data_IF_745133463203
#
_entry.id   IF_745133463203
#
_cell.length_a   1.000
_cell.length_b   1.000
_cell.length_c   1.000
_cell.angle_alpha   90.00
_cell.angle_beta   90.00
_cell.angle_gamma   90.00
#
_symmetry.space_group_name_H-M   'P 1'
#
loop_
_entity.id
_entity.type
_entity.pdbx_description
1 polymer ?
#
# COMPACT_ATOMS: atom_id res chain seq x y z
N UNK A 1 2.82 29.53 -9.46
CA UNK A 1 1.16 29.72 -10.17
C UNK A 1 0.71 28.52 -10.37
N UNK A 2 -0.70 29.04 -9.64
CA UNK A 2 -1.42 27.71 -9.70
C UNK A 2 -2.03 27.19 -10.79
N UNK A 3 -2.64 26.07 -10.77
CA UNK A 3 -3.30 25.40 -12.27
C UNK A 3 -4.57 25.90 -11.97
N UNK A 4 -4.87 26.78 -13.25
CA UNK A 4 -6.09 26.96 -13.88
C UNK A 4 -6.71 26.42 -14.94
N UNK A 5 -8.17 25.92 -14.84
CA UNK A 5 -8.31 25.00 -15.88
C UNK A 5 -8.18 25.22 -16.92
N UNK A 6 -7.64 24.88 -18.21
CA UNK A 6 -7.68 25.43 -19.33
C UNK A 6 -6.47 26.29 -19.65
N UNK A 7 -5.40 26.70 -18.54
CA UNK A 7 -3.86 26.71 -18.69
C UNK A 7 -3.18 25.71 -18.78
N UNK A 8 -3.49 24.72 -19.06
CA UNK A 8 -2.35 23.89 -19.02
C UNK A 8 -3.25 22.60 -19.55
N UNK A 9 -2.94 21.88 -20.90
CA UNK A 9 -3.20 20.79 -21.53
C UNK A 9 -2.69 19.52 -20.89
N UNK A 10 -3.35 18.47 -20.45
CA UNK A 10 -2.60 17.28 -19.27
C UNK A 10 -2.40 16.29 -20.57
N UNK A 11 -1.74 15.35 -20.59
CA UNK A 11 -1.49 13.94 -21.25
C UNK A 11 -2.00 13.14 -20.54
N UNK A 12 -3.61 12.62 -21.10
CA UNK A 12 -4.10 11.51 -20.71
C UNK A 12 -3.41 10.00 -20.60
N UNK A 13 -2.30 9.79 -21.58
CA UNK A 13 -1.36 8.95 -21.39
C UNK A 13 -0.34 8.72 -20.20
N UNK A 14 0.39 10.25 -19.99
CA UNK A 14 1.88 10.51 -19.03
C UNK A 14 1.23 11.03 -17.72
N UNK A 15 0.28 12.03 -18.18
CA UNK A 15 -0.01 12.94 -16.56
C UNK A 15 -0.71 12.83 -15.42
N UNK A 16 -1.86 12.06 -16.48
CA UNK A 16 -3.18 11.14 -15.69
C UNK A 16 -2.27 10.05 -14.76
N UNK A 17 -1.76 9.25 -15.25
CA UNK A 17 -0.77 8.66 -15.12
C UNK A 17 -0.27 8.68 -13.87
N UNK A 18 0.97 9.39 -13.91
CA UNK A 18 1.82 9.70 -12.60
C UNK A 18 0.89 10.57 -11.62
N UNK A 19 -0.13 11.46 -11.63
CA UNK A 19 -0.68 11.62 -10.85
C UNK A 19 -1.83 10.65 -10.16
N UNK A 20 -2.31 10.03 -10.71
CA UNK A 20 -2.99 8.71 -10.39
C UNK A 20 -1.85 8.07 -8.86
N UNK A 21 -0.74 7.70 -9.52
CA UNK A 21 0.38 7.32 -8.55
C UNK A 21 0.83 7.85 -7.89
N UNK A 22 0.75 9.28 -7.53
CA UNK A 22 0.99 10.23 -6.30
C UNK A 22 0.12 10.39 -5.92
N UNK A 23 -1.08 9.84 -5.75
CA UNK A 23 -2.58 9.35 -5.05
C UNK A 23 -2.27 8.38 -4.37
N UNK A 24 -1.89 6.93 -5.01
CA UNK A 24 -2.23 6.31 -4.87
C UNK A 24 -0.92 5.93 -3.56
N UNK A 25 0.29 6.52 -4.04
CA UNK A 25 1.79 6.56 -2.74
C UNK A 25 1.45 7.41 -1.74
N UNK A 26 0.79 8.23 -1.55
CA UNK A 26 0.42 9.08 0.06
C UNK A 26 1.21 10.35 -0.71
N UNK A 27 2.11 9.71 -0.08
CA UNK A 27 3.72 10.10 0.37
C UNK A 27 5.27 9.39 -0.87
N UNK A 28 5.65 9.66 -1.73
CA UNK A 28 6.66 9.16 -2.75
C UNK A 28 7.89 9.73 -3.13
N UNK A 29 8.99 9.54 -2.86
CA UNK A 29 9.47 10.36 -3.56
C UNK A 29 10.07 10.03 -5.37
N UNK A 30 11.02 10.88 -5.38
CA UNK A 30 10.93 11.57 -6.97
C UNK A 30 11.47 9.94 -8.07
N UNK A 31 12.44 9.33 -6.78
CA UNK A 31 13.09 7.92 -7.50
C UNK A 31 12.10 6.99 -7.36
N UNK A 32 11.39 6.55 -6.33
CA UNK A 32 10.08 5.58 -6.09
C UNK A 32 9.48 5.95 -7.37
N UNK A 33 8.91 7.00 -7.53
CA UNK A 33 7.82 8.00 -8.48
C UNK A 33 8.11 7.67 -9.96
N UNK A 34 9.46 7.84 -10.06
CA UNK A 34 9.89 7.72 -11.76
C UNK A 34 10.19 6.06 -11.78
N UNK A 35 10.54 5.12 -10.30
CA UNK A 35 10.24 3.56 -10.78
C UNK A 35 8.93 3.01 -11.20
N UNK A 36 7.79 3.63 -10.63
CA UNK A 36 6.56 3.31 -10.71
C UNK A 36 5.87 3.20 -12.31
N UNK A 37 6.62 4.22 -12.72
CA UNK A 37 6.67 4.83 -14.02
C UNK A 37 6.91 4.01 -15.22
N UNK A 38 8.25 4.20 -15.09
CA UNK A 38 8.84 2.95 -15.80
C UNK A 38 8.50 1.59 -15.91
N UNK A 39 8.21 0.97 -14.22
CA UNK A 39 7.06 -0.57 -14.73
C UNK A 39 6.14 -0.45 -15.49
N UNK A 40 5.29 0.69 -15.17
CA UNK A 40 4.06 0.86 -16.34
C UNK A 40 4.10 1.27 -17.52
N UNK A 41 5.65 1.36 -17.72
CA UNK A 41 5.91 1.58 -19.16
C UNK A 41 5.56 3.38 -19.80
N UNK A 42 4.98 4.12 -18.79
CA UNK A 42 4.62 5.41 -19.03
C UNK A 42 5.64 6.55 -19.00
N UNK A 43 6.73 5.70 -18.98
CA UNK A 43 7.82 6.73 -18.88
C UNK A 43 9.01 6.00 -19.30
N UNK A 44 9.94 6.54 -20.27
CA UNK A 44 10.89 6.12 -20.56
C UNK A 44 12.04 6.32 -20.22
N UNK A 45 12.36 7.96 -19.99
CA UNK A 45 13.63 8.58 -20.32
C UNK A 45 13.16 9.45 -18.36
N UNK A 46 14.22 9.05 -17.76
CA UNK A 46 14.08 10.13 -16.65
C UNK A 46 14.09 11.67 -17.13
N UNK A 47 15.10 12.00 -17.66
CA UNK A 47 15.15 13.81 -18.25
C UNK A 47 13.42 14.01 -18.59
N UNK A 48 12.78 13.52 -19.14
CA UNK A 48 11.62 13.43 -19.49
C UNK A 48 10.21 13.76 -18.49
N UNK A 49 10.53 12.61 -17.79
CA UNK A 49 10.25 11.83 -15.99
C UNK A 49 10.45 13.52 -15.44
N UNK A 50 11.77 13.76 -15.26
CA UNK A 50 12.03 15.06 -14.17
C UNK A 50 11.59 16.46 -14.76
N UNK A 51 11.56 16.86 -16.26
CA UNK A 51 10.48 17.79 -16.81
C UNK A 51 8.77 17.61 -16.34
N UNK A 52 8.34 16.58 -16.52
CA UNK A 52 7.04 16.96 -16.45
C UNK A 52 7.04 16.67 -15.00
N UNK A 53 7.71 16.13 -13.78
CA UNK A 53 7.10 16.14 -12.23
C UNK A 53 7.40 17.67 -11.96
N UNK A 54 8.47 18.52 -12.70
CA UNK A 54 8.72 19.41 -12.18
C UNK A 54 7.73 20.87 -12.92
N UNK A 55 6.73 20.20 -14.31
CA UNK A 55 6.00 20.99 -14.25
C UNK A 55 4.87 20.56 -13.56
N UNK A 56 4.40 19.61 -13.35
CA UNK A 56 2.80 19.18 -12.76
C UNK A 56 3.26 20.11 -11.40
N UNK A 57 4.39 19.81 -10.56
CA UNK A 57 4.88 20.80 -9.35
C UNK A 57 4.82 22.19 -9.73
N UNK A 58 4.65 22.71 -10.23
CA UNK A 58 4.99 24.18 -11.07
C UNK A 58 3.17 24.51 -11.00
N UNK A 59 2.64 23.82 -11.41
CA UNK A 59 1.55 24.25 -11.97
C UNK A 59 0.51 23.85 -10.58
N UNK A 60 1.10 23.56 -9.57
CA UNK A 60 0.43 23.66 -8.14
C UNK A 60 -0.45 21.87 -8.05
N UNK A 61 -0.22 20.76 -9.25
CA UNK A 61 -1.18 19.89 -9.28
C UNK A 61 -0.20 18.57 -8.04
N UNK A 62 1.04 18.72 -8.15
CA UNK A 62 1.72 18.06 -6.79
C UNK A 62 2.53 19.08 -6.00
N UNK A 63 2.50 18.73 -4.61
CA UNK A 63 2.90 19.30 -3.84
C UNK A 63 4.50 18.65 -3.46
N UNK A 64 5.54 19.37 -3.35
CA UNK A 64 6.77 19.43 -2.60
C UNK A 64 6.74 19.14 -0.64
N UNK A 65 6.83 18.14 -0.34
CA UNK A 65 7.27 18.12 1.20
C UNK A 65 8.28 18.56 1.73
N UNK A 66 8.76 19.44 1.87
CA UNK A 66 10.24 19.54 2.03
C UNK A 66 10.93 19.36 3.38
N UNK A 67 9.96 19.27 4.40
CA UNK A 67 10.24 18.89 6.08
C UNK A 67 10.07 17.42 6.20
N UNK A 68 9.37 16.78 5.12
CA UNK A 68 9.55 15.11 4.97
C UNK A 68 10.76 14.30 4.42
N UNK A 69 11.73 15.23 3.41
CA UNK A 69 12.82 14.77 2.93
C UNK A 69 14.06 13.74 4.08
N UNK A 70 13.82 12.66 3.32
CA UNK A 70 14.80 11.57 4.03
C UNK A 70 15.89 11.93 3.55
N UNK A 71 17.28 12.11 3.66
CA UNK A 71 18.45 12.48 3.61
C UNK A 71 17.91 13.44 2.07
N UNK A 72 18.55 13.29 0.71
CA UNK A 72 18.63 13.84 -0.31
C UNK A 72 17.54 14.16 -1.15
N UNK A 73 16.09 13.11 -0.90
CA UNK A 73 15.30 12.45 -1.67
C UNK A 73 14.24 13.75 -1.19
N UNK A 74 13.61 14.37 -1.97
CA UNK A 74 12.18 15.20 -2.01
C UNK A 74 11.44 14.22 -2.11
N UNK A 75 10.57 14.41 -1.15
CA UNK A 75 8.76 13.83 -1.04
C UNK A 75 7.90 14.51 -1.71
N UNK A 76 7.18 13.66 -2.34
CA UNK A 76 6.00 14.26 -2.66
C UNK A 76 4.61 14.06 -3.04
N UNK A 77 3.68 14.81 -3.07
CA UNK A 77 1.83 14.16 -2.18
C UNK A 77 1.17 14.68 -3.64
N UNK A 78 0.05 14.43 -3.42
CA UNK A 78 -0.95 15.21 -4.40
C UNK A 78 -1.71 16.73 -3.77
N UNK A 79 -1.61 17.06 -4.45
CA UNK A 79 -2.67 18.57 -3.93
C UNK A 79 -3.80 18.11 -4.17
N UNK A 80 -4.67 19.55 -3.63
CA UNK A 80 -6.39 19.43 -4.07
C UNK A 80 -6.75 19.91 -5.30
N UNK A 81 -5.92 20.81 -6.39
CA UNK A 81 -6.03 20.24 -7.57
C UNK A 81 -5.53 19.42 -8.36
N UNK A 82 -4.51 18.73 -8.17
CA UNK A 82 -4.36 17.35 -8.25
C UNK A 82 -5.12 16.69 -8.16
N UNK A 83 -5.91 16.41 -7.03
CA UNK A 83 -7.23 15.42 -6.54
C UNK A 83 -8.12 15.87 -7.72
N UNK A 84 -8.30 17.05 -7.85
CA UNK A 84 -9.60 17.89 -8.37
C UNK A 84 -9.81 17.41 -9.74
N UNK A 85 -8.88 17.42 -10.31
CA UNK A 85 -8.25 16.89 -11.90
C UNK A 85 -8.45 15.53 -11.80
N UNK A 86 -7.98 14.69 -10.94
CA UNK A 86 -8.04 13.10 -10.97
C UNK A 86 -9.42 13.08 -11.27
N UNK A 87 -10.32 13.75 -10.09
CA UNK A 87 -11.96 13.13 -10.32
C UNK A 87 -12.60 13.70 -11.91
N UNK A 88 -12.32 15.32 -11.78
CA UNK A 88 -12.54 15.09 -13.57
C UNK A 88 -12.19 14.37 -14.36
N UNK A 89 -11.04 13.49 -14.58
CA UNK A 89 -10.87 12.48 -15.34
C UNK A 89 -11.01 11.23 -14.77
N UNK A 90 -12.16 10.96 -14.03
CA UNK A 90 -13.15 9.81 -13.66
C UNK A 90 -12.57 9.28 -12.53
N UNK A 91 -11.83 9.28 -12.09
CA UNK A 91 -10.61 8.87 -10.74
C UNK A 91 -11.79 8.72 -9.75
N UNK A 92 -12.45 7.93 -9.24
CA UNK A 92 -13.66 8.04 -8.11
C UNK A 92 -12.61 8.02 -6.88
N UNK A 93 -11.90 7.64 -6.27
CA UNK A 93 -10.93 7.44 -4.94
C UNK A 93 -10.50 9.27 -4.82
N UNK A 94 -10.29 9.76 -6.06
CA UNK A 94 -9.45 11.12 -5.43
C UNK A 94 -10.23 12.40 -4.74
N UNK A 95 -11.90 12.15 -4.48
CA UNK A 95 -12.67 12.47 -4.20
C UNK A 95 -12.46 12.60 -2.67
N UNK A 96 -11.82 11.44 -2.09
CA UNK A 96 -11.77 11.57 -0.45
C UNK A 96 -10.18 12.03 -0.31
N UNK A 97 -10.30 12.71 0.30
CA UNK A 97 -8.95 13.76 0.75
C UNK A 97 -8.92 12.31 2.01
N UNK A 98 -7.25 11.88 1.74
CA UNK A 98 -6.04 11.60 2.50
C UNK A 98 -6.47 12.38 4.17
N UNK A 99 -7.45 12.67 4.51
CA UNK A 99 -7.26 12.89 6.09
C UNK A 99 -6.55 12.02 6.94
N UNK A 100 -6.80 10.43 6.17
CA UNK A 100 -5.47 9.09 7.24
C UNK A 100 -4.26 9.02 6.56
N UNK A 101 -4.18 9.42 5.63
CA UNK A 101 -2.88 10.08 4.54
C UNK A 101 -2.03 10.82 5.61
N UNK A 102 -2.45 11.88 6.50
CA UNK A 102 -2.00 12.97 7.89
C UNK A 102 -1.93 12.06 9.05
N UNK A 103 -3.12 11.12 9.02
CA UNK A 103 -2.75 10.23 10.12
C UNK A 103 -0.98 9.23 10.23
N UNK A 104 -0.97 8.48 9.34
CA UNK A 104 0.32 7.34 8.64
C UNK A 104 1.82 8.74 8.88
N UNK A 105 2.58 8.24 9.45
CA UNK A 105 3.84 9.15 9.26
C UNK A 105 4.42 9.00 7.67
N UNK A 106 4.99 10.26 6.88
CA UNK A 106 5.55 9.71 5.85
C UNK A 106 6.12 8.77 5.48
N UNK A 107 7.24 8.41 6.58
CA UNK A 107 8.16 7.07 6.36
C UNK A 107 6.98 5.76 6.13
N UNK A 108 6.15 5.83 7.01
CA UNK A 108 5.15 4.47 6.32
C UNK A 108 4.98 4.52 5.17
N UNK A 109 4.44 5.87 4.90
CA UNK A 109 4.08 5.45 3.08
C UNK A 109 5.44 4.94 2.25
N UNK A 110 6.84 5.70 2.64
CA UNK A 110 7.68 5.43 1.79
C UNK A 110 8.30 4.24 1.63
N UNK A 111 8.04 3.37 2.95
CA UNK A 111 8.65 1.90 3.06
C UNK A 111 7.60 1.19 2.82
N UNK A 112 6.58 1.67 2.50
CA UNK A 112 5.24 1.12 1.85
C UNK A 112 5.38 1.03 0.39
N UNK A 113 5.60 2.15 -0.32
CA UNK A 113 6.03 2.13 -1.68
C UNK A 113 7.55 1.50 -1.82
N UNK A 114 7.87 0.85 -1.34
CA UNK A 114 9.62 -0.27 -1.65
C UNK A 114 8.86 -1.60 -1.32
N UNK A 115 7.74 -1.93 -0.33
CA UNK A 115 7.33 -3.44 -0.37
C UNK A 115 6.47 -3.24 -2.04
N UNK A 116 5.83 -2.11 -2.53
CA UNK A 116 4.96 -2.42 -3.87
C UNK A 116 5.78 -2.82 -4.67
N UNK A 117 6.98 -2.04 -4.81
CA UNK A 117 7.87 -1.48 -6.00
C UNK A 117 8.70 -2.89 -6.18
N UNK A 118 8.98 -3.84 -5.02
CA UNK A 118 9.79 -4.88 -4.70
C UNK A 118 8.85 -6.46 -5.33
N UNK A 119 7.59 -6.22 -5.11
CA UNK A 119 6.75 -7.14 -5.21
C UNK A 119 6.54 -7.00 -7.08
N UNK A 120 6.51 -5.52 -7.56
CA UNK A 120 6.28 -5.56 -9.12
C UNK A 120 7.51 -5.38 -10.16
N UNK A 121 8.73 -5.33 -8.80
CA UNK A 121 9.73 -5.80 -10.01
C UNK A 121 10.33 -7.12 -10.13
N UNK A 122 9.65 -8.17 -8.96
CA UNK A 122 9.63 -9.57 -9.22
C UNK A 122 8.86 -10.48 -9.97
N UNK A 123 7.82 -9.72 -10.80
CA UNK A 123 7.12 -10.14 -11.46
C UNK A 123 5.94 -10.55 -10.93
N UNK A 124 5.70 -10.88 -9.28
CA UNK A 124 4.75 -11.28 -8.99
C UNK A 124 3.60 -10.98 -8.53
N UNK A 125 3.42 -9.55 -8.78
CA UNK A 125 2.38 -8.62 -8.38
C UNK A 125 1.74 -9.05 -9.67
N UNK A 126 0.40 -9.24 -9.12
CA UNK A 126 -0.83 -9.07 -10.13
C UNK A 126 -1.82 -7.68 -10.07
N UNK A 127 -2.25 -7.39 -9.07
CA UNK A 127 -2.82 -6.55 -8.74
C UNK A 127 -2.40 -5.91 -7.45
N UNK A 128 -2.27 -4.68 -7.59
CA UNK A 128 -2.49 -3.80 -5.96
C UNK A 128 -3.30 -2.91 -5.74
N UNK A 129 -4.06 -3.20 -5.24
CA UNK A 129 -4.95 -2.15 -4.17
C UNK A 129 -4.65 -1.30 -3.38
N UNK A 130 -4.04 -0.40 -3.12
CA UNK A 130 -4.30 0.69 -2.45
C UNK A 130 -5.00 0.93 -1.52
N UNK A 131 -4.66 1.51 -0.48
CA UNK A 131 -5.17 2.29 1.35
C UNK A 131 -6.35 3.05 0.45
N UNK A 132 -6.53 3.88 -0.44
CA UNK A 132 -7.22 5.00 -0.94
C UNK A 132 -8.51 4.20 -1.72
N UNK A 133 -8.09 3.28 -2.54
CA UNK A 133 -9.27 2.35 -2.91
C UNK A 133 -9.73 1.70 -2.22
N UNK A 134 -9.53 0.88 -0.86
CA UNK A 134 -9.65 0.27 0.06
C UNK A 134 -10.89 0.95 0.79
N UNK A 135 -10.70 2.17 1.39
CA UNK A 135 -11.02 3.15 2.01
C UNK A 135 -12.63 3.38 1.21
N UNK A 136 -12.43 3.75 0.07
CA UNK A 136 -13.71 3.92 -0.85
C UNK A 136 -14.78 2.96 -0.77
N UNK A 137 -13.68 1.69 -1.22
CA UNK A 137 -14.72 0.39 -1.15
C UNK A 137 -15.45 0.09 0.18
N UNK A 138 -14.87 0.32 1.22
CA UNK A 138 -15.86 0.52 2.10
C UNK A 138 -16.87 1.07 2.84
N UNK A 139 -16.85 1.88 2.34
CA UNK A 139 -18.07 3.08 1.70
C UNK A 139 -19.25 2.62 1.22
N UNK A 140 -19.19 0.95 0.60
CA UNK A 140 -20.43 -0.05 -0.64
C UNK A 140 -20.88 -0.99 0.60
N UNK A 141 -21.77 -1.39 0.30
CA UNK A 141 -22.03 -3.17 0.83
C UNK A 141 -20.83 -4.24 1.02
N UNK A 142 -19.77 -3.77 -0.23
CA UNK A 142 -18.88 -4.81 -0.27
C UNK A 142 -17.79 -3.83 0.00
N UNK A 143 -17.31 -4.40 1.36
CA UNK A 143 -16.47 -4.06 2.37
C UNK A 143 -15.46 -5.11 2.86
N UNK A 144 -14.45 -4.60 3.27
CA UNK A 144 -13.41 -5.09 4.07
C UNK A 144 -13.65 -4.84 5.75
N UNK A 145 -12.91 -5.78 6.62
CA UNK A 145 -13.11 -5.82 7.88
C UNK A 145 -12.95 -4.31 8.53
N UNK A 146 -11.85 -3.60 7.44
CA UNK A 146 -11.19 -2.73 7.81
C UNK A 146 -10.16 -1.97 6.64
N UNK A 147 -9.68 -0.64 6.80
CA UNK A 147 -9.06 -0.28 5.83
C UNK A 147 -7.82 -0.24 6.16
N UNK A 148 -6.93 -1.33 5.56
CA UNK A 148 -6.02 -1.99 5.05
C UNK A 148 -4.75 -1.12 4.63
N UNK A 149 -3.56 -1.42 4.54
CA UNK A 149 -2.65 -0.63 4.21
C UNK A 149 -2.42 -1.17 2.96
N UNK A 150 -2.81 -1.97 1.93
CA UNK A 150 -3.27 -2.69 0.79
C UNK A 150 -3.62 -4.01 0.74
N UNK A 151 -4.33 -4.33 -0.41
CA UNK A 151 -4.70 -5.66 -0.73
C UNK A 151 -3.78 -5.99 -1.82
N UNK A 152 -3.31 -7.33 -1.98
CA UNK A 152 -2.28 -7.54 -2.96
C UNK A 152 -2.81 -8.99 -3.29
N UNK A 153 -2.67 -8.97 -4.38
CA UNK A 153 -2.99 -10.25 -5.74
C UNK A 153 -1.44 -10.19 -6.31
N UNK A 154 -0.94 -12.07 -6.26
CA UNK A 154 0.32 -12.12 -6.47
C UNK A 154 0.31 -13.78 -7.06
N UNK A 155 0.60 -14.15 -8.48
CA UNK A 155 1.13 -15.24 -8.55
C UNK A 155 2.13 -16.34 -8.01
N UNK A 156 1.67 -17.65 -7.66
CA UNK A 156 2.60 -18.14 -7.03
C UNK A 156 1.81 -19.23 -7.79
N UNK A 157 2.90 -20.87 -7.09
CA UNK A 157 2.67 -22.00 -7.97
C UNK A 157 1.27 -22.91 -7.50
N UNK A 158 0.38 -22.47 -8.15
CA UNK A 158 -0.71 -23.01 -8.17
C UNK A 158 -1.87 -22.22 -8.83
N UNK A 159 -1.85 -20.58 -9.00
CA UNK A 159 -2.42 -19.64 -9.77
C UNK A 159 -2.35 -18.54 -8.83
N UNK A 160 -3.24 -17.90 -8.70
CA UNK A 160 -3.07 -16.26 -8.29
C UNK A 160 -4.09 -16.38 -6.31
N UNK A 161 -3.28 -15.88 -5.51
CA UNK A 161 -3.45 -15.93 -4.28
C UNK A 161 -3.59 -14.55 -3.74
N UNK A 162 -4.23 -13.60 -2.96
CA UNK A 162 -5.20 -12.47 -2.33
C UNK A 162 -4.57 -12.64 -0.75
N UNK A 163 -4.06 -11.63 -0.53
CA UNK A 163 -3.81 -11.14 1.35
C UNK A 163 -3.72 -9.72 1.51
N UNK A 164 -4.74 -9.43 2.67
CA UNK A 164 -4.47 -7.89 3.03
C UNK A 164 -2.98 -7.94 3.47
N UNK A 165 -2.51 -6.35 3.23
CA UNK A 165 -0.97 -6.47 3.80
C UNK A 165 -1.28 -5.16 4.68
N UNK A 166 -0.89 -5.47 6.28
CA UNK A 166 -0.57 -3.94 6.91
C UNK A 166 0.80 -3.89 7.15
N UNK A 167 1.54 -2.60 7.34
CA UNK A 167 3.04 -2.59 7.46
C UNK A 167 2.87 -1.58 9.04
N UNK A 168 4.01 -2.43 10.01
CA UNK A 168 3.84 -2.11 11.46
C UNK A 168 5.43 -1.30 11.64
N UNK A 169 5.10 0.09 12.08
CA UNK A 169 6.23 0.44 12.28
C UNK A 169 6.61 0.64 13.80
N UNK A 170 5.36 1.28 14.72
CA UNK A 170 5.23 1.61 16.11
C UNK A 170 4.28 0.51 16.29
N UNK A 171 5.15 0.36 18.41
CA UNK A 171 3.88 -0.50 18.51
C UNK A 171 2.05 0.00 18.79
N UNK A 172 1.60 -0.51 18.93
CA UNK A 172 0.03 -0.05 19.33
C UNK A 172 -0.16 -0.17 20.80
N UNK A 173 -0.96 0.58 21.09
CA UNK A 173 -1.40 0.45 22.94
C UNK A 173 -1.95 -1.44 22.61
N UNK A 174 -2.30 -1.90 23.75
CA UNK A 174 -2.63 -3.24 23.77
C UNK A 174 -3.78 -3.25 23.79
N UNK A 175 -4.61 -2.16 24.24
CA UNK A 175 -6.17 -1.84 23.61
C UNK A 175 -6.48 -2.04 22.54
N UNK A 176 -5.54 -1.58 21.42
CA UNK A 176 -5.90 -1.23 20.03
C UNK A 176 -5.43 -2.67 19.13
N UNK A 177 -5.11 -3.19 19.86
CA UNK A 177 -4.57 -4.56 18.95
C UNK A 177 -5.67 -5.51 18.97
N UNK A 178 -6.33 -5.33 20.36
CA UNK A 178 -7.48 -6.47 21.30
C UNK A 178 -8.83 -5.89 19.91
N UNK A 179 -8.84 -4.50 19.62
CA UNK A 179 -9.86 -4.09 18.95
C UNK A 179 -9.94 -4.27 17.44
N UNK A 180 -8.79 -4.08 16.78
CA UNK A 180 -7.91 -5.23 15.63
C UNK A 180 -8.40 -6.46 15.85
N UNK A 181 -7.73 -7.41 16.50
CA UNK A 181 -8.49 -8.46 16.13
C UNK A 181 -10.07 -8.98 16.57
N UNK A 182 -10.59 -8.09 17.23
CA UNK A 182 -12.05 -8.51 17.27
C UNK A 182 -12.45 -7.57 15.72
N UNK A 183 -12.30 -6.52 15.22
CA UNK A 183 -12.14 -6.27 14.00
C UNK A 183 -12.28 -7.59 12.91
N UNK A 184 -11.14 -8.07 12.85
CA UNK A 184 -10.69 -8.92 11.87
C UNK A 184 -12.32 -10.12 11.75
N UNK A 185 -12.52 -10.73 13.03
CA UNK A 185 -13.96 -11.55 13.37
C UNK A 185 -14.51 -11.02 11.86
N UNK A 186 -14.75 -10.04 11.39
CA UNK A 186 -16.44 -9.74 10.45
C UNK A 186 -15.67 -9.95 9.48
N UNK A 187 -14.26 -10.03 8.93
CA UNK A 187 -13.33 -10.06 7.39
C UNK A 187 -13.91 -11.43 6.82
N UNK A 188 -14.08 -10.78 5.49
CA UNK A 188 -14.97 -11.94 4.56
C UNK A 188 -14.33 -12.39 3.14
N UNK A 189 -13.36 -10.79 2.86
CA UNK A 189 -13.02 -10.81 1.78
C UNK A 189 -11.57 -11.26 0.94
N UNK A 190 -10.49 -11.68 2.77
CA UNK A 190 -9.40 -12.12 2.48
C UNK A 190 -9.38 -13.06 3.42
N UNK A 191 -8.70 -14.03 3.05
CA UNK A 191 -8.09 -15.12 4.42
C UNK A 191 -7.04 -15.15 5.27
N UNK A 192 -6.10 -14.31 4.43
CA UNK A 192 -4.48 -13.82 4.62
C UNK A 192 -4.65 -12.69 5.19
N UNK A 193 -3.89 -12.37 5.84
CA UNK A 193 -3.51 -10.76 6.46
C UNK A 193 -1.87 -11.11 6.96
N UNK A 194 -1.30 -10.27 6.07
CA UNK A 194 0.31 -10.28 6.04
C UNK A 194 0.76 -8.76 6.91
N UNK A 195 1.54 -8.90 8.37
CA UNK A 195 1.74 -8.14 9.12
C UNK A 195 3.33 -7.94 8.90
N UNK A 196 4.16 -6.88 8.08
CA UNK A 196 5.56 -6.26 8.07
C UNK A 196 6.10 -5.90 9.37
N UNK A 197 6.42 -6.09 9.98
CA UNK A 197 6.74 -5.22 11.62
C UNK A 197 8.38 -4.57 10.74
N UNK A 198 8.76 -3.60 11.68
CA UNK A 198 9.61 -2.71 11.36
C UNK A 198 11.05 -3.62 11.75
N UNK A 199 10.94 -4.62 13.00
CA UNK A 199 11.69 -4.93 13.80
C UNK A 199 11.09 -6.34 14.30
N UNK A 200 12.22 -6.91 15.12
CA UNK A 200 11.83 -8.29 15.79
C UNK A 200 10.64 -8.11 16.78
N UNK A 201 11.39 -7.10 17.68
CA UNK A 201 10.05 -6.98 18.92
C UNK A 201 8.86 -6.76 18.56
N UNK A 202 8.60 -5.85 17.54
CA UNK A 202 7.42 -5.42 17.08
C UNK A 202 6.58 -6.52 16.29
N UNK A 203 7.12 -7.59 15.59
CA UNK A 203 6.95 -8.84 14.62
C UNK A 203 6.48 -9.77 16.01
N UNK A 204 6.66 -9.40 17.30
CA UNK A 204 6.40 -10.69 18.37
C UNK A 204 5.23 -10.13 18.84
N UNK A 205 4.95 -8.71 19.63
CA UNK A 205 3.69 -7.66 19.67
C UNK A 205 2.60 -8.59 18.94
N UNK A 206 2.88 -8.21 17.66
CA UNK A 206 1.67 -7.72 16.88
C UNK A 206 1.28 -10.06 17.01
N UNK A 207 2.36 -10.65 16.20
CA UNK A 207 2.00 -12.11 16.69
C UNK A 207 1.14 -12.58 17.53
N UNK A 208 1.85 -12.11 19.24
CA UNK A 208 0.46 -12.52 20.72
C UNK A 208 -0.31 -11.85 20.46
N UNK A 209 -0.48 -10.76 19.83
CA UNK A 209 -2.28 -9.97 20.28
C UNK A 209 -3.01 -9.79 19.11
N UNK A 210 -2.66 -10.33 17.52
CA UNK A 210 -3.58 -10.12 16.80
C UNK A 210 -3.96 -11.47 16.53
N UNK A 211 -4.76 -11.93 17.30
CA UNK A 211 -5.09 -13.38 17.43
C UNK A 211 -6.31 -13.78 16.43
N UNK A 212 -7.26 -13.30 15.91
CA UNK A 212 -8.13 -13.43 15.05
C UNK A 212 -8.47 -14.77 14.57
N UNK A 213 -9.89 -15.40 14.92
CA UNK A 213 -9.92 -16.93 14.63
C UNK A 213 -10.80 -16.86 12.57
N UNK A 214 -11.44 -15.52 12.12
CA UNK A 214 -11.68 -15.79 11.21
C UNK A 214 -10.71 -16.00 10.00
N UNK A 215 -9.54 -15.48 9.77
CA UNK A 215 -8.50 -14.81 9.42
C UNK A 215 -7.24 -15.35 10.06
N UNK A 216 -6.19 -15.94 9.15
CA UNK A 216 -5.47 -16.44 8.68
C UNK A 216 -4.04 -15.18 9.30
N UNK A 217 -3.69 -14.86 10.33
CA UNK A 217 -2.40 -13.35 10.27
C UNK A 217 -1.22 -14.19 10.10
N UNK A 218 -0.69 -13.59 9.71
CA UNK A 218 1.17 -14.16 9.08
C UNK A 218 1.91 -12.53 9.68
N UNK A 219 2.82 -12.88 10.56
CA UNK A 219 4.06 -12.07 10.61
C UNK A 219 5.51 -11.85 10.31
N UNK A 220 5.75 -11.25 9.12
CA UNK A 220 7.24 -11.47 9.14
C UNK A 220 8.31 -9.99 9.47
N UNK A 221 9.29 -9.61 9.51
CA UNK A 221 10.02 -8.58 8.84
C UNK A 221 10.15 -8.27 7.27
N UNK A 222 9.94 -6.86 7.88
CA UNK A 222 9.47 -5.85 6.45
C UNK A 222 11.18 -6.43 5.84
N UNK A 223 12.61 -5.95 6.55
CA UNK A 223 13.88 -5.94 5.75
C UNK A 223 13.92 -7.30 5.34
N UNK A 224 13.38 -8.26 5.88
CA UNK A 224 13.42 -9.44 4.97
C UNK A 224 12.57 -10.39 3.90
N UNK A 225 11.57 -9.45 4.00
CA UNK A 225 10.54 -9.45 2.81
C UNK A 225 10.98 -8.79 1.77
N UNK A 226 11.80 -7.47 1.64
CA UNK A 226 12.34 -6.81 0.80
C UNK A 226 13.49 -7.87 0.03
N UNK A 227 14.03 -8.87 0.55
CA UNK A 227 15.37 -9.59 0.03
C UNK A 227 14.54 -10.72 -0.05
N UNK A 228 13.48 -11.29 0.17
CA UNK A 228 12.88 -12.77 -0.12
C UNK A 228 11.12 -12.95 -0.87
N UNK A 229 10.96 -11.61 -0.96
CA UNK A 229 9.45 -11.74 -1.01
C UNK A 229 8.29 -12.65 -0.39
N UNK A 230 7.78 -13.08 -1.42
CA UNK A 230 6.91 -14.21 -1.00
C UNK A 230 7.39 -15.73 -0.09
N UNK A 231 9.29 -16.05 -0.43
CA UNK A 231 9.85 -16.82 0.22
C UNK A 231 10.23 -16.24 1.93
N UNK A 232 9.58 -15.18 2.20
CA UNK A 232 9.75 -14.44 3.52
C UNK A 232 9.31 -15.52 4.56
N UNK A 233 10.08 -16.01 5.48
CA UNK A 233 9.93 -16.79 7.04
C UNK A 233 8.91 -15.86 7.55
N UNK A 234 7.50 -16.56 7.81
CA UNK A 234 6.54 -15.77 8.51
C UNK A 234 6.23 -16.84 9.93
N UNK A 235 5.52 -16.05 11.08
CA UNK A 235 5.24 -16.72 12.18
C UNK A 235 3.50 -16.63 11.99
N UNK A 236 2.46 -17.57 12.49
CA UNK A 236 1.59 -17.59 12.03
C UNK A 236 1.05 -17.23 13.71
N UNK A 237 -0.03 -16.14 13.68
CA UNK A 237 -0.18 -15.48 14.83
C UNK A 237 -1.43 -16.01 15.86
N UNK A 238 -1.26 -16.54 16.94
CA UNK A 238 -1.83 -17.76 17.93
C UNK A 238 -1.41 -18.79 17.75
N UNK A 239 0.05 -18.99 16.76
CA UNK A 239 -0.07 -20.21 17.06
C UNK A 239 1.85 -20.66 17.32
N UNK A 240 2.06 -21.46 17.58
CA UNK A 240 3.64 -22.09 17.81
C UNK A 240 4.24 -22.29 15.90
N UNK A 241 3.83 -22.15 15.78
CA UNK A 241 4.37 -22.13 13.65
C UNK A 241 5.49 -21.02 13.72
N UNK A 242 6.38 -21.20 12.83
CA UNK A 242 7.53 -19.96 12.97
C UNK A 242 8.27 -20.69 11.61
N UNK A 243 8.76 -19.59 10.64
CA UNK A 243 9.81 -19.95 10.21
C UNK A 243 9.46 -20.25 8.65
N UNK A 244 7.60 -20.23 8.53
CA UNK A 244 7.05 -20.67 7.22
C UNK A 244 7.17 -19.86 6.37
N UNK A 245 7.98 -20.52 4.80
CA UNK A 245 7.83 -19.43 3.49
C UNK A 245 6.32 -18.88 3.54
N UNK A 246 6.19 -17.96 3.64
CA UNK A 246 4.87 -16.89 3.46
C UNK A 246 3.90 -17.48 1.54
N UNK A 247 4.38 -17.55 1.08
CA UNK A 247 4.32 -18.56 -0.17
C UNK A 247 3.38 -20.08 -0.18
N UNK A 248 4.05 -20.55 1.18
CA UNK A 248 3.93 -21.81 1.57
C UNK A 248 2.31 -22.12 1.69
N UNK A 249 1.68 -20.70 2.52
CA UNK A 249 0.87 -20.66 3.37
C UNK A 249 -0.40 -19.90 2.58
N UNK A 250 -0.14 -19.09 1.40
CA UNK A 250 -0.72 -18.64 0.44
C UNK A 250 -1.51 -19.91 -0.30
N UNK A 251 -0.30 -21.01 -0.63
CA UNK A 251 -0.71 -22.17 -1.52
C UNK A 251 -1.77 -23.19 -0.71
N UNK A 252 -1.87 -22.80 0.28
CA UNK A 252 -3.21 -23.61 1.74
C UNK A 252 -4.25 -23.15 1.20
N UNK A 253 -5.00 -23.13 0.80
CA UNK A 253 -6.77 -22.86 0.96
C UNK A 253 -6.93 -23.19 2.74
N UNK A 254 -7.45 -21.84 3.21
CA UNK A 254 -7.91 -22.27 5.14
C UNK A 254 -9.39 -23.34 4.43
N UNK A 255 -9.06 -23.95 5.26
CA UNK A 255 -10.84 -24.87 5.69
C UNK A 255 -11.36 -23.58 6.46
N UNK A 256 -12.53 -23.03 5.66
CA UNK A 256 -13.39 -22.36 6.27
C UNK A 256 -14.23 -23.25 7.85
N UNK A 257 -14.07 -23.08 8.59
CA UNK A 257 -14.80 -23.30 9.68
C UNK A 257 -16.28 -22.36 9.71
N UNK A 258 -17.01 -23.28 9.35
CA UNK A 258 -18.27 -23.47 9.13
C UNK A 258 -18.69 -23.02 10.72
N UNK A 259 -19.44 -21.85 11.39
CA UNK A 259 -19.90 -21.94 12.49
C UNK A 259 -21.37 -22.26 12.34
N UNK A 260 -21.44 -23.40 14.02
CA UNK A 260 -22.16 -24.19 13.79
C UNK A 260 -23.57 -23.61 13.99
#
# INVERSE_FOLDING_TARGET
MRYEKGTMELSPARDIPLLQQVLRSGFVTGNQLYEFMRLEQTEGSRQAFDHRLRRLVGHGLIEKRPGLARGRHQVYSISKDGASVLIDAGELFAGRRNVDVVKQSCAHWLELNEVHLALWRSRALVRWTPATEICSQNLTSYRYAKDYDAVVAVSCDGGEARFALEYERTPKTFGAYGEIANTLEDETLVDTILYLASNYHLMCIVRDRVTPQRVRVCVGLAAEFMGKLLRTPVMIAGTTQRDIPFQNILAQPRERRVRP
#
